data_IF_172683644107
#
_entry.id   IF_172683644107
#
_cell.length_a   1.000
_cell.length_b   1.000
_cell.length_c   1.000
_cell.angle_alpha   90.00
_cell.angle_beta   90.00
_cell.angle_gamma   90.00
#
_symmetry.space_group_name_H-M   'P 1'
#
loop_
_entity.id
_entity.type
_entity.pdbx_description
1 polymer ?
#
# COMPACT_ATOMS: atom_id res chain seq x y z
N UNK A 1 48.55 -26.57 -35.96
CA UNK A 1 47.51 -25.31 -35.09
C UNK A 1 46.19 -25.56 -34.83
N UNK A 2 46.49 -25.87 -33.33
CA UNK A 2 45.38 -26.17 -32.25
C UNK A 2 44.29 -25.19 -32.06
N UNK A 3 43.26 -25.47 -32.34
CA UNK A 3 42.52 -24.20 -32.05
C UNK A 3 41.84 -24.37 -30.58
N UNK A 4 41.83 -23.15 -30.23
CA UNK A 4 41.07 -22.95 -28.59
C UNK A 4 39.95 -23.57 -28.52
N UNK A 5 39.60 -24.72 -28.36
CA UNK A 5 38.05 -25.44 -27.92
C UNK A 5 37.54 -25.03 -26.71
N UNK A 6 38.43 -24.23 -25.93
CA UNK A 6 37.79 -23.88 -24.61
C UNK A 6 37.45 -22.35 -24.68
N UNK A 7 37.47 -21.54 -25.41
CA UNK A 7 36.81 -20.02 -26.14
C UNK A 7 35.78 -20.09 -26.13
N UNK A 8 35.09 -21.20 -26.85
CA UNK A 8 33.82 -20.99 -26.90
C UNK A 8 32.61 -21.73 -25.48
N UNK A 9 33.88 -22.67 -24.95
CA UNK A 9 32.90 -22.97 -23.65
C UNK A 9 32.80 -21.90 -22.60
N UNK A 10 33.78 -21.12 -22.82
CA UNK A 10 33.67 -19.97 -21.43
C UNK A 10 32.67 -18.77 -22.20
N UNK A 11 32.88 -18.44 -23.20
CA UNK A 11 31.72 -17.72 -23.90
C UNK A 11 30.29 -18.01 -23.32
N UNK A 12 29.77 -19.07 -23.64
CA UNK A 12 28.53 -19.52 -23.09
C UNK A 12 28.52 -19.76 -21.37
N UNK A 13 29.55 -20.05 -21.44
CA UNK A 13 29.24 -19.73 -19.80
C UNK A 13 28.93 -18.34 -18.63
N UNK A 14 29.89 -17.32 -19.44
CA UNK A 14 29.95 -15.62 -19.24
C UNK A 14 28.21 -15.43 -20.24
N UNK A 15 28.13 -15.81 -21.06
CA UNK A 15 26.87 -15.46 -21.66
C UNK A 15 25.34 -16.20 -20.83
N UNK A 16 25.86 -17.29 -20.28
CA UNK A 16 24.73 -17.84 -19.21
C UNK A 16 24.83 -17.32 -17.83
N UNK A 17 25.59 -16.54 -17.18
CA UNK A 17 25.90 -16.02 -16.38
C UNK A 17 24.69 -14.93 -16.03
N UNK A 18 25.57 -14.10 -16.99
CA UNK A 18 25.00 -12.75 -17.53
C UNK A 18 23.45 -12.64 -17.67
N UNK A 19 22.83 -13.48 -18.64
CA UNK A 19 21.71 -14.01 -18.41
C UNK A 19 21.08 -14.48 -17.11
N UNK A 20 21.58 -15.16 -16.41
CA UNK A 20 20.91 -15.89 -15.14
C UNK A 20 20.80 -13.98 -14.16
N UNK A 21 21.53 -13.54 -14.71
CA UNK A 21 21.89 -12.02 -13.02
C UNK A 21 20.45 -11.25 -13.55
N UNK A 22 20.41 -10.93 -15.15
CA UNK A 22 19.29 -10.03 -15.92
C UNK A 22 17.73 -10.82 -15.53
N UNK A 23 17.66 -12.33 -15.10
CA UNK A 23 16.57 -12.70 -14.74
C UNK A 23 16.40 -12.68 -13.96
N UNK A 24 17.84 -13.05 -12.70
CA UNK A 24 17.42 -12.65 -11.24
C UNK A 24 17.07 -11.30 -10.48
N UNK A 25 17.93 -9.78 -11.35
CA UNK A 25 17.57 -8.72 -11.29
C UNK A 25 16.00 -8.22 -12.00
N UNK A 26 15.65 -8.81 -12.97
CA UNK A 26 14.25 -8.59 -13.45
C UNK A 26 12.87 -9.01 -12.46
N UNK A 27 13.51 -10.31 -12.21
CA UNK A 27 12.76 -11.20 -11.09
C UNK A 27 12.81 -10.33 -9.42
N UNK A 28 13.90 -9.61 -9.31
CA UNK A 28 14.09 -9.01 -8.27
C UNK A 28 13.38 -7.53 -8.20
N UNK A 29 13.12 -6.83 -9.32
CA UNK A 29 12.35 -5.69 -9.75
C UNK A 29 10.91 -5.77 -9.72
N UNK A 30 10.35 -7.32 -10.19
CA UNK A 30 9.17 -7.11 -10.34
C UNK A 30 8.41 -7.56 -9.20
N UNK A 31 9.12 -8.37 -8.40
CA UNK A 31 9.04 -8.50 -6.53
C UNK A 31 8.65 -7.59 -6.14
N UNK A 32 9.57 -6.62 -6.04
CA UNK A 32 9.89 -5.32 -5.14
C UNK A 32 8.54 -4.35 -5.45
N UNK A 33 8.69 -4.25 -7.07
CA UNK A 33 7.70 -3.23 -7.54
C UNK A 33 6.18 -3.94 -7.66
N UNK A 34 6.10 -5.31 -7.16
CA UNK A 34 4.89 -5.47 -6.63
C UNK A 34 4.44 -5.45 -4.75
N UNK A 35 5.30 -5.11 -4.40
CA UNK A 35 5.11 -5.25 -2.84
C UNK A 35 5.15 -3.41 -2.71
N UNK A 36 5.50 -3.05 -3.68
CA UNK A 36 5.57 -1.37 -3.01
C UNK A 36 4.56 -0.65 -3.51
N UNK A 37 3.93 -0.90 -4.56
CA UNK A 37 2.47 -0.84 -5.30
C UNK A 37 1.25 -1.05 -4.28
N UNK A 38 1.52 -2.52 -3.51
CA UNK A 38 0.24 -2.73 -3.03
C UNK A 38 0.35 -1.94 -1.27
N UNK A 39 1.72 -1.67 -0.94
CA UNK A 39 1.72 -0.66 0.46
C UNK A 39 1.30 0.75 -0.14
N UNK A 40 1.40 1.18 -1.29
CA UNK A 40 0.50 2.59 -1.79
C UNK A 40 -0.77 2.53 -1.21
N UNK A 41 -1.35 1.44 -1.76
CA UNK A 41 -2.46 1.26 -2.34
C UNK A 41 -3.27 0.72 -0.70
N UNK A 42 -3.05 0.26 0.29
CA UNK A 42 -3.07 0.36 1.64
C UNK A 42 -3.81 1.80 2.09
N UNK A 43 -2.33 2.78 1.71
CA UNK A 43 -2.29 4.11 2.21
C UNK A 43 -3.68 4.75 1.31
N UNK A 44 -3.67 4.68 -0.12
CA UNK A 44 -4.73 5.36 -0.80
C UNK A 44 -6.24 4.51 0.13
N UNK A 45 -6.57 3.52 0.33
CA UNK A 45 -7.54 3.03 1.09
C UNK A 45 -8.07 3.85 2.11
N UNK A 46 -6.71 4.21 2.66
CA UNK A 46 -7.09 4.85 4.44
C UNK A 46 -7.54 6.21 3.81
N UNK A 47 -7.32 6.88 3.13
CA UNK A 47 -7.59 8.19 2.48
C UNK A 47 -8.56 8.17 1.87
N UNK A 48 -9.25 7.41 1.36
CA UNK A 48 -10.84 7.14 0.76
C UNK A 48 -11.77 6.90 1.90
N UNK A 49 -11.16 6.01 2.88
CA UNK A 49 -12.00 5.72 3.80
C UNK A 49 -12.58 6.77 5.13
N UNK A 50 -11.13 7.55 5.48
CA UNK A 50 -11.10 8.94 6.18
C UNK A 50 -12.12 10.10 5.18
N UNK A 51 -12.27 9.83 3.69
CA UNK A 51 -13.17 11.09 3.40
C UNK A 51 -14.30 10.38 3.31
N UNK A 52 -14.51 9.59 3.42
CA UNK A 52 -16.60 8.85 3.23
C UNK A 52 -16.88 8.72 5.15
N UNK A 53 -15.82 9.07 5.64
CA UNK A 53 -15.84 9.54 7.16
C UNK A 53 -16.31 10.64 7.46
N UNK A 54 -15.50 11.44 6.67
CA UNK A 54 -15.53 13.21 6.60
C UNK A 54 -16.89 13.49 6.34
N UNK A 55 -17.17 12.99 5.24
CA UNK A 55 -18.57 13.12 4.24
C UNK A 55 -19.63 12.72 5.15
N UNK A 56 -20.04 11.79 5.88
CA UNK A 56 -20.62 10.98 6.49
C UNK A 56 -21.18 11.64 7.96
N UNK A 57 -20.42 12.53 8.75
CA UNK A 57 -19.74 12.91 9.74
C UNK A 57 -20.67 14.63 9.41
N UNK A 58 -20.29 15.30 8.31
CA UNK A 58 -21.03 16.36 7.62
C UNK A 58 -22.51 16.47 7.72
N UNK A 59 -22.96 15.02 7.08
CA UNK A 59 -24.30 14.90 6.96
C UNK A 59 -24.98 14.47 8.39
N UNK A 60 -23.86 14.24 9.18
CA UNK A 60 -24.97 13.98 10.36
C UNK A 60 -25.44 12.53 10.64
N UNK A 61 -24.54 11.57 10.00
CA UNK A 61 -24.86 10.25 9.73
C UNK A 61 -23.29 9.48 10.78
N UNK A 62 -23.64 8.33 10.81
CA UNK A 62 -22.53 7.63 11.47
C UNK A 62 -21.21 7.45 10.45
N UNK A 63 -20.53 8.14 11.13
CA UNK A 63 -18.83 8.11 10.51
C UNK A 63 -18.04 6.85 10.48
N UNK A 64 -18.19 5.81 11.48
CA UNK A 64 -17.86 5.01 11.64
C UNK A 64 -18.20 4.15 10.69
N UNK A 65 -19.80 3.62 10.62
CA UNK A 65 -20.22 2.91 9.39
C UNK A 65 -19.39 2.85 7.85
N UNK A 66 -19.76 4.56 7.49
CA UNK A 66 -19.54 4.95 6.02
C UNK A 66 -17.55 4.45 6.18
N UNK A 67 -16.47 4.66 7.22
CA UNK A 67 -15.42 4.47 7.40
C UNK A 67 -15.19 2.70 6.93
N UNK A 68 -15.78 2.22 7.85
CA UNK A 68 -16.05 0.29 7.28
C UNK A 68 -16.44 -0.01 6.19
N UNK A 69 -17.60 0.87 5.77
CA UNK A 69 -18.02 0.38 4.22
C UNK A 69 -17.04 0.26 2.77
N UNK A 70 -16.25 1.86 3.00
CA UNK A 70 -15.30 2.34 2.33
C UNK A 70 -14.05 1.61 2.44
N UNK A 71 -13.61 0.86 3.77
CA UNK A 71 -12.49 0.02 3.75
C UNK A 71 -12.70 -1.45 3.23
N UNK A 72 -14.08 -1.97 3.57
CA UNK A 72 -14.09 -3.33 2.93
C UNK A 72 -14.59 -3.23 1.63
N UNK A 73 -14.69 -1.78 1.18
CA UNK A 73 -14.81 -1.34 -0.66
C UNK A 73 -13.32 -1.85 -1.17
N UNK A 74 -12.34 -1.20 -0.87
CA UNK A 74 -10.99 -1.40 -0.95
C UNK A 74 -9.99 -2.34 -0.47
N UNK A 75 -10.92 -3.15 0.71
CA UNK A 75 -10.23 -4.62 0.68
C UNK A 75 -9.10 -4.28 1.92
N UNK A 76 -8.99 -3.36 2.44
CA UNK A 76 -8.63 -3.13 4.06
C UNK A 76 -9.36 -3.09 5.17
N UNK A 77 -9.06 -3.94 6.32
CA UNK A 77 -9.91 -3.76 7.56
C UNK A 77 -9.54 -2.81 8.50
N UNK A 78 -10.12 -2.27 8.76
CA UNK A 78 -10.58 -1.24 9.98
C UNK A 78 -9.35 -1.77 11.24
N UNK A 79 -9.13 -1.24 12.16
CA UNK A 79 -8.25 -1.45 12.96
C UNK A 79 -8.79 -0.17 14.26
N UNK A 80 -8.95 1.06 13.76
CA UNK A 80 -9.70 1.79 14.89
C UNK A 80 -10.03 3.15 14.28
N UNK A 81 -11.11 3.05 14.13
CA UNK A 81 -12.03 4.79 13.54
C UNK A 81 -11.96 5.66 14.77
N UNK A 82 -12.28 6.87 14.90
CA UNK A 82 -12.36 7.90 15.80
C UNK A 82 -12.71 9.29 15.05
N UNK A 83 -13.48 9.76 15.65
CA UNK A 83 -14.30 11.53 15.16
C UNK A 83 -13.92 11.96 16.16
N UNK A 84 -13.27 13.42 15.95
CA UNK A 84 -13.11 14.32 17.00
C UNK A 84 -13.47 15.79 16.46
N UNK A 85 -13.89 17.02 17.53
CA UNK A 85 -14.44 17.75 17.44
C UNK A 85 -16.12 18.07 17.21
N UNK A 86 -16.56 19.55 16.86
CA UNK A 86 -17.68 19.49 17.06
C UNK A 86 -18.35 19.94 15.27
N UNK A 87 -19.89 20.22 15.15
CA UNK A 87 -20.46 20.07 14.86
C UNK A 87 -19.85 21.09 12.83
N UNK A 88 -19.10 21.90 13.53
CA UNK A 88 -18.57 22.84 12.59
C UNK A 88 -16.75 22.85 12.30
N UNK A 89 -16.38 22.20 13.37
CA UNK A 89 -15.01 21.59 12.91
C UNK A 89 -14.89 19.95 13.44
N UNK A 90 -14.99 18.92 12.16
CA UNK A 90 -15.06 17.55 12.45
C UNK A 90 -13.32 16.92 12.05
N UNK A 91 -13.16 16.30 12.46
CA UNK A 91 -11.68 15.24 11.64
C UNK A 91 -11.94 13.85 12.06
N UNK A 92 -11.80 12.95 11.09
CA UNK A 92 -12.30 11.86 11.38
C UNK A 92 -11.04 11.03 10.82
N UNK A 93 -10.03 10.49 12.21
CA UNK A 93 -8.80 9.62 11.99
C UNK A 93 -9.25 8.12 12.07
N UNK A 94 -8.32 7.47 10.59
CA UNK A 94 -8.56 5.87 10.50
C UNK A 94 -7.33 5.30 10.58
N UNK A 95 -7.37 3.96 11.11
CA UNK A 95 -6.18 3.32 11.29
C UNK A 95 -7.10 2.06 10.32
N UNK A 96 -6.08 1.58 9.12
CA UNK A 96 -6.12 0.29 8.48
C UNK A 96 -5.22 -0.39 8.55
N UNK A 97 -5.88 -1.51 8.48
CA UNK A 97 -4.17 -2.88 7.45
C UNK A 97 -4.98 -3.71 6.35
N UNK A 98 -3.70 -4.02 6.01
CA UNK A 98 -3.72 -4.55 4.73
C UNK A 98 -2.95 -5.85 4.58
N UNK A 99 -3.35 -6.77 4.32
CA UNK A 99 -2.62 -8.34 4.04
C UNK A 99 -2.13 -8.11 2.85
N UNK A 100 -0.35 -8.15 2.35
CA UNK A 100 -0.17 -8.67 1.14
C UNK A 100 0.96 -9.33 0.95
N UNK A 101 0.66 -10.26 -0.12
CA UNK A 101 1.47 -11.26 0.14
C UNK A 101 1.79 -11.84 -1.57
N UNK A 102 3.53 -12.23 -1.66
CA UNK A 102 3.54 -12.45 -3.07
C UNK A 102 3.98 -13.95 -2.65
N UNK A 103 3.30 -15.34 -3.47
CA UNK A 103 3.42 -16.74 -3.26
C UNK A 103 3.30 -16.69 -1.87
N UNK A 104 4.27 -17.74 -1.25
CA UNK A 104 4.33 -17.74 0.46
C UNK A 104 4.33 -16.80 1.67
N UNK A 105 4.89 -15.54 0.54
CA UNK A 105 5.40 -14.24 1.63
C UNK A 105 4.53 -13.54 1.59
N UNK A 106 3.53 -13.40 3.23
CA UNK A 106 2.67 -12.46 3.62
C UNK A 106 3.02 -11.13 4.41
N UNK A 107 2.79 -10.38 4.26
CA UNK A 107 3.28 -8.79 4.92
C UNK A 107 2.39 -8.52 5.31
N UNK A 108 1.82 -7.49 6.80
CA UNK A 108 1.18 -7.00 6.71
C UNK A 108 1.49 -5.01 6.52
N UNK A 109 0.69 -4.55 6.33
CA UNK A 109 0.81 -2.91 6.01
C UNK A 109 -0.18 -2.26 6.72
N UNK A 110 -0.16 -1.06 7.70
CA UNK A 110 -0.74 -0.54 8.06
C UNK A 110 -0.72 0.96 7.85
N UNK A 111 -1.71 1.47 7.67
CA UNK A 111 -2.11 2.61 6.59
C UNK A 111 -3.07 3.90 7.71
N UNK A 112 -2.94 4.83 7.65
CA UNK A 112 -3.36 5.95 8.67
C UNK A 112 -3.87 7.47 8.25
N UNK A 113 -4.57 7.50 8.05
CA UNK A 113 -5.33 8.55 7.63
C UNK A 113 -6.46 9.42 8.27
N UNK A 114 -6.40 10.81 8.09
CA UNK A 114 -6.85 11.46 8.92
C UNK A 114 -8.13 13.26 7.81
N UNK A 115 -9.09 13.00 8.31
CA UNK A 115 -9.92 13.64 7.30
C UNK A 115 -11.01 14.88 7.98
N UNK A 116 -10.80 15.73 7.83
CA UNK A 116 -11.70 17.02 8.06
C UNK A 116 -10.63 18.43 8.52
N UNK A 117 -11.51 19.12 9.27
CA UNK A 117 -10.57 20.52 8.99
C UNK A 117 -10.93 21.00 11.00
N UNK A 118 -9.59 21.38 11.65
CA UNK A 118 -9.92 21.44 12.78
C UNK A 118 -9.15 23.20 12.62
N UNK A 119 -9.49 23.93 12.26
CA UNK A 119 -9.42 25.45 12.59
C UNK A 119 -9.42 26.18 13.64
N UNK A 120 -8.28 25.29 14.91
CA UNK A 120 -8.14 26.11 15.97
C UNK A 120 -7.63 27.74 15.84
N UNK A 121 -8.81 28.23 15.89
CA UNK A 121 -8.96 30.14 16.43
C UNK A 121 -9.37 29.86 17.51
N UNK A 122 -8.98 30.28 18.78
CA UNK A 122 -9.39 30.90 19.80
C UNK A 122 -9.92 32.52 19.27
N UNK A 123 -11.03 32.22 19.82
CA UNK A 123 -11.29 33.78 19.39
C UNK A 123 -10.81 34.60 20.71
#
# INVERSE_FOLDING_TARGET
MSRPRGERGSALLWAGLVLALMVGLGALLVATGALTARGRAAQGAADLAALAGAKAALAARDACADVAASARLNGVEVVACSVAGDEVEIVVTVDVRAEVGVGPWRATVEGHANAGVLTGAPA
#
